data_IF_569647955430
#
_entry.id   IF_569647955430
#
_cell.length_a   1.000
_cell.length_b   1.000
_cell.length_c   1.000
_cell.angle_alpha   90.00
_cell.angle_beta   90.00
_cell.angle_gamma   90.00
#
_symmetry.space_group_name_H-M   'P 1'
#
loop_
_entity.id
_entity.type
_entity.pdbx_description
1 polymer ?
#
# COMPACT_ATOMS: atom_id res chain seq x y z
N UNK A 1 8.05 -1.05 -8.70
CA UNK A 1 7.73 -2.37 -9.63
C UNK A 1 6.47 -1.70 -10.28
N UNK A 2 5.42 -1.35 -9.38
CA UNK A 2 4.36 -1.22 -11.06
C UNK A 2 4.27 -0.17 -11.87
N UNK A 3 4.79 0.63 -11.85
CA UNK A 3 5.28 1.50 -12.54
C UNK A 3 6.41 1.35 -13.54
N UNK A 4 7.35 0.43 -13.21
CA UNK A 4 8.49 -0.08 -14.15
C UNK A 4 7.68 -1.02 -15.13
N UNK A 5 6.91 -1.87 -14.74
CA UNK A 5 5.76 -2.76 -15.62
C UNK A 5 5.30 -2.20 -16.61
N UNK A 6 4.45 -1.03 -16.21
CA UNK A 6 3.71 -0.22 -17.20
C UNK A 6 5.08 0.34 -18.19
N UNK A 7 6.11 0.44 -17.97
CA UNK A 7 7.36 1.03 -18.99
C UNK A 7 7.66 -0.15 -19.83
N UNK A 8 7.52 -1.44 -19.14
CA UNK A 8 7.92 -2.65 -20.29
C UNK A 8 7.90 -2.46 -21.59
N UNK A 9 8.35 -2.92 -22.77
CA UNK A 9 8.53 -2.71 -23.88
C UNK A 9 8.33 -1.12 -24.71
N UNK A 10 8.38 -0.22 -24.01
CA UNK A 10 8.25 1.12 -24.57
C UNK A 10 9.61 1.52 -24.94
N UNK A 11 10.59 1.02 -25.17
CA UNK A 11 11.91 0.95 -25.62
C UNK A 11 12.87 2.30 -24.68
N UNK A 12 12.46 2.52 -23.69
CA UNK A 12 13.27 3.38 -22.77
C UNK A 12 14.05 2.72 -21.52
N UNK A 13 15.42 3.35 -21.18
CA UNK A 13 16.09 2.53 -20.05
C UNK A 13 15.60 2.99 -18.88
N UNK A 14 15.09 1.98 -18.34
CA UNK A 14 14.75 2.07 -16.75
C UNK A 14 15.57 1.78 -15.54
N UNK A 15 15.93 2.37 -14.89
CA UNK A 15 16.58 1.69 -13.50
C UNK A 15 15.61 1.83 -12.25
N UNK A 16 15.51 0.65 -11.85
CA UNK A 16 15.20 0.69 -10.31
C UNK A 16 15.52 0.84 -9.24
N UNK A 17 15.53 1.24 -8.25
CA UNK A 17 16.44 1.44 -7.83
C UNK A 17 16.32 1.14 -5.86
N UNK A 18 16.48 0.42 -5.40
CA UNK A 18 15.90 -0.02 -3.80
C UNK A 18 17.55 0.17 -2.64
N UNK A 19 17.60 0.28 -1.73
CA UNK A 19 18.62 -0.10 -0.80
C UNK A 19 18.88 -1.38 -0.25
N UNK A 20 17.89 -2.18 -0.86
CA UNK A 20 17.47 -3.93 -0.44
C UNK A 20 17.78 -4.43 -1.64
N UNK A 21 17.92 -5.88 -1.78
CA UNK A 21 17.63 -6.20 -2.91
C UNK A 21 16.13 -6.42 -3.20
N UNK A 22 15.71 -7.23 -4.18
CA UNK A 22 14.33 -6.80 -4.85
C UNK A 22 13.98 -7.97 -3.90
N UNK A 23 12.59 -7.38 -3.02
CA UNK A 23 11.96 -8.41 -2.04
C UNK A 23 12.76 -8.72 -0.75
N UNK A 24 13.27 -8.63 -0.72
CA UNK A 24 14.30 -8.09 0.71
C UNK A 24 13.55 -8.31 1.79
N UNK A 25 13.04 -7.08 1.91
CA UNK A 25 12.22 -6.50 3.15
C UNK A 25 10.92 -6.28 3.33
N UNK A 26 9.99 -7.25 3.34
CA UNK A 26 8.79 -7.05 3.79
C UNK A 26 8.22 -5.95 5.25
N UNK A 27 7.23 -5.21 4.67
CA UNK A 27 7.21 -4.68 6.22
C UNK A 27 5.43 -4.32 6.21
N UNK A 28 5.00 -5.07 6.08
CA UNK A 28 3.46 -5.09 5.84
C UNK A 28 3.25 -6.90 5.78
N UNK A 29 1.66 -6.95 6.57
CA UNK A 29 1.21 -7.96 6.61
C UNK A 29 1.05 -9.10 5.09
N UNK A 30 1.67 -8.45 4.42
CA UNK A 30 1.57 -8.78 2.58
C UNK A 30 0.17 -9.53 2.39
N UNK A 31 -1.10 -9.07 2.43
CA UNK A 31 -1.85 -9.29 2.08
C UNK A 31 -2.72 -8.76 0.89
N UNK A 32 -3.47 -8.79 -0.14
CA UNK A 32 -3.94 -7.92 -0.67
C UNK A 32 -5.52 -8.71 -1.14
N UNK A 33 -6.68 -7.72 -1.65
CA UNK A 33 -7.47 -8.62 -2.65
C UNK A 33 -6.99 -9.67 -3.86
N UNK A 34 -7.60 -10.77 -3.80
CA UNK A 34 -7.00 -12.14 -4.55
C UNK A 34 -7.38 -11.09 -6.08
N UNK A 35 -8.60 -10.89 -6.40
CA UNK A 35 -8.85 -10.36 -8.19
C UNK A 35 -7.32 -8.99 -8.61
N UNK A 36 -7.06 -8.51 -7.63
CA UNK A 36 -5.58 -7.73 -7.86
C UNK A 36 -4.52 -8.50 -8.13
N UNK A 37 -4.00 -9.87 -7.48
CA UNK A 37 -3.06 -10.78 -7.96
C UNK A 37 -3.29 -11.10 -8.97
N UNK A 38 -4.51 -11.98 -9.28
CA UNK A 38 -4.69 -11.99 -10.67
C UNK A 38 -4.30 -11.70 -11.83
N UNK A 39 -5.14 -10.22 -11.84
CA UNK A 39 -5.22 -9.24 -12.65
C UNK A 39 -3.94 -8.81 -13.22
N UNK A 40 -3.10 -9.07 -12.32
CA UNK A 40 -0.97 -8.49 -12.41
C UNK A 40 -0.55 -9.76 -12.88
N UNK A 41 -1.25 -11.06 -13.15
CA UNK A 41 -0.33 -12.26 -12.97
C UNK A 41 0.71 -12.72 -11.86
N UNK A 42 0.26 -12.69 -10.36
CA UNK A 42 1.13 -12.72 -9.33
C UNK A 42 0.51 -13.76 -8.75
N UNK A 43 -0.47 -14.91 -9.23
CA UNK A 43 -1.24 -15.70 -8.57
C UNK A 43 -0.09 -16.74 -7.93
N UNK A 44 1.03 -16.57 -8.30
CA UNK A 44 1.94 -18.09 -8.02
C UNK A 44 2.76 -17.38 -6.70
N UNK A 45 2.59 -16.38 -6.15
CA UNK A 45 2.96 -15.21 -4.92
C UNK A 45 1.89 -15.54 -4.28
N UNK A 46 0.43 -16.07 -4.09
CA UNK A 46 -0.60 -16.53 -3.11
C UNK A 46 0.10 -17.98 -2.27
N UNK A 47 0.06 -17.38 -0.95
CA UNK A 47 0.22 -18.38 0.06
C UNK A 47 -1.67 -19.18 0.58
N UNK A 48 -1.86 -18.38 0.86
CA UNK A 48 -3.39 -18.33 1.31
C UNK A 48 -4.52 -17.42 0.79
N UNK A 49 -5.90 -18.25 0.20
CA UNK A 49 -6.89 -17.31 0.07
C UNK A 49 -7.67 -17.20 0.95
N UNK A 50 -8.43 -16.27 1.29
CA UNK A 50 -8.99 -15.75 2.37
C UNK A 50 -10.78 -15.00 2.25
N UNK A 51 -11.62 -16.12 2.54
CA UNK A 51 -12.62 -15.33 1.96
C UNK A 51 -13.51 -14.71 2.96
N UNK A 52 -12.74 -14.66 4.25
CA UNK A 52 -13.81 -14.34 5.26
C UNK A 52 -12.93 -12.80 6.03
N UNK A 53 -13.76 -12.19 6.67
CA UNK A 53 -12.97 -11.58 7.85
C UNK A 53 -14.00 -11.75 9.18
N UNK A 54 -12.96 -11.46 10.44
CA UNK A 54 -14.02 -12.05 11.53
C UNK A 54 -13.56 -10.01 12.13
N UNK A 55 -14.73 -9.45 12.45
CA UNK A 55 -14.19 -8.40 13.63
C UNK A 55 -14.58 -8.54 14.92
N UNK A 56 -13.61 -8.38 15.56
CA UNK A 56 -14.04 -8.38 17.36
C UNK A 56 -13.61 -7.09 18.06
N UNK A 57 -14.78 -7.42 19.19
CA UNK A 57 -14.93 -6.14 20.34
C UNK A 57 -14.41 -6.86 21.45
N UNK A 58 -14.48 -6.46 22.35
CA UNK A 58 -14.68 -6.49 23.87
C UNK A 58 -16.32 -6.58 24.10
N UNK A 59 -17.16 -6.71 23.26
CA UNK A 59 -18.39 -7.08 23.09
C UNK A 59 -19.22 -8.08 22.38
N UNK A 60 -17.76 -8.72 21.57
CA UNK A 60 -18.10 -10.44 20.91
C UNK A 60 -17.60 -9.86 19.24
N UNK A 61 -17.22 -10.80 18.92
CA UNK A 61 -17.35 -11.26 17.13
C UNK A 61 -18.45 -11.30 16.51
N UNK A 62 -17.74 -10.43 15.05
CA UNK A 62 -18.80 -11.15 14.18
C UNK A 62 -17.83 -11.02 12.52
N UNK A 63 -18.28 -12.06 12.01
CA UNK A 63 -17.73 -12.79 10.68
C UNK A 63 -18.41 -12.54 9.58
N UNK A 64 -17.49 -11.88 8.67
CA UNK A 64 -17.99 -11.34 7.19
C UNK A 64 -17.70 -12.54 5.74
N UNK A 65 -18.83 -12.85 5.19
CA UNK A 65 -17.73 -13.20 4.08
C UNK A 65 -17.79 -11.78 3.18
N UNK A 66 -16.54 -11.44 2.93
CA UNK A 66 -15.83 -10.44 2.25
C UNK A 66 -16.91 -10.45 0.21
N UNK A 67 -17.45 -9.26 -0.38
CA UNK A 67 -16.81 -9.79 -1.57
C UNK A 67 -16.19 -9.92 -2.24
N UNK A 68 -15.02 -9.59 -2.21
CA UNK A 68 -14.03 -10.07 -2.72
C UNK A 68 -12.79 -11.01 -1.55
N UNK A 69 -12.48 -11.96 -1.92
CA UNK A 69 -11.76 -13.17 -1.12
C UNK A 69 -10.57 -11.57 -1.01
N UNK A 70 -9.45 -12.08 -0.13
CA UNK A 70 -8.17 -11.63 -0.02
C UNK A 70 -7.11 -12.96 0.18
N UNK A 71 -5.88 -12.41 -0.20
CA UNK A 71 -4.72 -13.47 -0.18
C UNK A 71 -3.48 -12.78 0.74
N UNK A 72 -3.25 -13.99 2.00
CA UNK A 72 -1.89 -13.77 1.92
C UNK A 72 -0.95 -13.79 0.84
N UNK A 73 0.19 -13.64 0.66
CA UNK A 73 1.37 -13.63 -0.32
C UNK A 73 2.86 -13.70 0.29
N UNK A 74 3.81 -14.39 -0.40
CA UNK A 74 4.85 -14.44 -0.05
C UNK A 74 5.67 -13.01 -0.58
N UNK A 75 6.48 -11.81 -0.35
CA UNK A 75 6.33 -10.87 -0.43
C UNK A 75 7.42 -10.83 -1.20
N UNK A 76 8.66 -11.97 -1.37
CA UNK A 76 9.92 -11.59 -1.69
C UNK A 76 9.47 -12.26 -3.46
N UNK A 77 8.54 -13.42 -3.14
CA UNK A 77 8.31 -13.75 -5.02
C UNK A 77 7.40 -13.05 -5.14
N UNK A 78 6.21 -12.14 -4.88
CA UNK A 78 5.97 -11.15 -5.71
C UNK A 78 6.45 -10.15 -6.06
N UNK A 79 7.67 -9.81 -5.58
CA UNK A 79 8.22 -8.82 -5.92
C UNK A 79 9.19 -9.31 -6.89
N UNK A 80 9.54 -10.57 -6.97
CA UNK A 80 10.54 -10.93 -8.10
C UNK A 80 9.94 -10.94 -9.36
N UNK A 81 8.64 -11.25 -8.83
CA UNK A 81 7.51 -11.61 -10.32
C UNK A 81 7.21 -10.45 -11.20
N UNK A 82 6.73 -9.27 -10.40
CA UNK A 82 6.72 -8.04 -10.80
C UNK A 82 8.02 -7.36 -11.28
N UNK A 83 9.16 -7.67 -10.36
CA UNK A 83 10.26 -7.58 -11.28
C UNK A 83 10.70 -8.12 -13.00
N UNK A 84 10.62 -9.03 -12.81
CA UNK A 84 10.61 -10.06 -14.46
C UNK A 84 9.42 -9.67 -15.47
N UNK A 85 8.78 -8.64 -14.60
CA UNK A 85 7.64 -8.60 -15.54
C UNK A 85 7.70 -7.05 -16.08
N UNK A 86 8.83 -6.38 -15.44
CA UNK A 86 9.06 -5.00 -15.85
C UNK A 86 10.03 -4.79 -17.14
N UNK A 87 11.29 -5.81 -17.05
CA UNK A 87 12.44 -5.67 -17.76
C UNK A 87 13.18 -4.62 -17.70
N UNK A 88 13.46 -3.70 -16.40
CA UNK A 88 14.26 -2.88 -15.90
C UNK A 88 15.27 -3.20 -15.59
N UNK A 89 16.61 -2.57 -15.49
CA UNK A 89 17.43 -2.88 -14.97
C UNK A 89 17.56 -2.23 -13.11
N UNK A 90 18.23 -3.48 -11.95
CA UNK A 90 18.14 -3.11 -10.97
C UNK A 90 18.88 -2.56 -10.44
N UNK A 91 19.64 -1.77 -8.98
CA UNK A 91 20.79 -1.44 -8.84
C UNK A 91 20.30 -1.01 -7.32
N UNK A 92 21.29 -2.29 -6.43
CA UNK A 92 20.89 -1.67 -5.11
C UNK A 92 21.80 -0.22 -4.78
N UNK A 93 21.38 0.74 -4.23
CA UNK A 93 21.80 2.06 -3.66
C UNK A 93 20.72 2.65 -2.98
N UNK A 94 21.24 3.59 -1.39
CA UNK A 94 20.48 4.27 -0.77
C UNK A 94 20.40 5.57 -1.26
N UNK A 95 18.87 5.94 -1.84
CA UNK A 95 19.05 7.19 -2.26
C UNK A 95 18.86 8.36 -1.20
N UNK A 96 19.53 9.47 -0.88
CA UNK A 96 19.61 10.52 0.00
C UNK A 96 19.27 11.63 -0.33
N UNK A 97 18.41 12.12 -1.09
CA UNK A 97 17.66 13.32 -1.60
C UNK A 97 18.24 13.33 -3.52
N UNK A 98 17.81 14.63 -3.64
CA UNK A 98 17.87 14.79 -5.24
C UNK A 98 18.88 16.70 -5.23
N UNK A 99 19.20 16.95 -6.29
CA UNK A 99 19.69 18.47 -6.77
C UNK A 99 18.47 19.44 -7.02
N UNK A 100 18.49 20.60 -7.12
CA UNK A 100 17.92 21.00 -7.89
C UNK A 100 17.46 20.78 -9.08
N UNK A 101 16.29 20.91 -9.97
CA UNK A 101 16.33 20.49 -11.32
C UNK A 101 16.74 21.26 -12.04
N UNK A 102 17.45 20.66 -13.29
CA UNK A 102 18.42 21.66 -14.17
C UNK A 102 17.50 21.55 -15.30
N UNK A 103 17.83 22.57 -16.27
CA UNK A 103 17.14 22.80 -17.55
C UNK A 103 18.68 22.95 -18.49
N UNK A 104 18.42 21.82 -18.96
CA UNK A 104 19.43 21.39 -20.52
C UNK A 104 18.96 21.83 -22.15
N UNK A 105 20.06 21.90 -22.95
CA UNK A 105 19.38 21.62 -24.49
C UNK A 105 18.25 20.60 -25.04
N UNK A 106 17.82 19.37 -24.03
CA UNK A 106 17.11 18.64 -24.05
C UNK A 106 16.47 18.58 -23.09
N UNK A 107 15.79 19.25 -22.61
CA UNK A 107 14.87 19.54 -21.05
C UNK A 107 15.02 19.36 -19.98
N UNK A 108 14.16 19.50 -19.27
CA UNK A 108 14.47 19.31 -17.71
C UNK A 108 15.68 17.84 -17.59
N UNK A 109 16.25 17.97 -16.46
CA UNK A 109 16.77 16.76 -16.05
C UNK A 109 16.90 16.95 -14.59
N UNK A 110 16.90 15.92 -13.69
CA UNK A 110 16.50 15.40 -12.47
C UNK A 110 17.98 14.50 -11.78
N UNK A 111 18.51 14.98 -10.94
CA UNK A 111 19.57 14.53 -10.29
C UNK A 111 19.51 14.16 -9.16
N UNK A 112 19.41 12.55 -9.13
CA UNK A 112 19.59 11.94 -7.45
C UNK A 112 20.35 11.41 -7.26
N UNK A 113 20.75 12.06 -5.74
CA UNK A 113 22.11 11.85 -5.10
C UNK A 113 21.82 10.15 -4.34
N UNK A 114 22.61 9.59 -4.90
CA UNK A 114 22.74 7.97 -3.67
C UNK A 114 23.94 7.86 -3.21
N UNK A 115 23.84 6.94 -2.38
CA UNK A 115 25.25 6.75 -1.51
C UNK A 115 26.36 5.62 -2.78
N UNK A 116 26.25 5.68 -3.85
CA UNK A 116 26.89 5.40 -4.77
C UNK A 116 27.51 6.55 -6.05
N UNK A 117 27.27 7.92 -5.66
CA UNK A 117 26.74 8.72 -6.91
C UNK A 117 25.84 8.92 -7.13
N UNK A 118 25.80 9.88 -8.08
CA UNK A 118 24.96 10.73 -8.56
C UNK A 118 24.44 10.27 -10.11
N UNK A 119 22.70 10.07 -9.81
CA UNK A 119 22.23 9.49 -11.19
C UNK A 119 21.25 10.65 -11.60
N UNK A 120 21.37 10.62 -12.98
CA UNK A 120 20.45 12.01 -13.77
C UNK A 120 19.36 11.49 -14.61
N UNK A 121 17.93 11.83 -14.75
CA UNK A 121 17.12 11.29 -15.88
C UNK A 121 16.30 12.26 -15.67
N UNK A 122 15.76 12.50 -16.93
CA UNK A 122 14.88 13.12 -17.80
C UNK A 122 13.12 13.09 -16.71
N UNK A 123 13.13 11.93 -16.51
CA UNK A 123 11.45 11.28 -15.82
C UNK A 123 12.29 10.39 -14.00
N UNK A 124 11.93 11.07 -13.34
CA UNK A 124 12.43 10.22 -11.85
C UNK A 124 10.54 10.03 -11.35
N UNK A 125 10.84 8.68 -10.55
CA UNK A 125 9.47 8.85 -9.81
C UNK A 125 9.96 8.68 -8.15
N UNK A 126 9.59 8.90 -6.85
CA UNK A 126 10.14 8.67 -6.07
C UNK A 126 8.56 7.87 -5.24
N UNK A 127 9.29 6.22 -5.16
CA UNK A 127 8.55 5.40 -4.56
C UNK A 127 8.96 4.99 -3.21
N UNK A 128 10.17 5.38 -2.58
CA UNK A 128 10.99 5.90 -1.07
C UNK A 128 10.14 5.43 -0.08
N UNK A 129 8.92 5.13 0.15
CA UNK A 129 7.83 4.97 1.09
C UNK A 129 7.45 6.48 1.76
N UNK A 130 7.20 6.14 3.10
CA UNK A 130 6.56 7.35 3.68
C UNK A 130 7.22 8.67 3.63
N UNK A 131 8.82 8.55 4.08
CA UNK A 131 9.76 9.84 4.06
C UNK A 131 9.74 10.71 2.86
N UNK A 132 9.24 10.22 1.61
CA UNK A 132 9.15 11.09 0.47
C UNK A 132 10.72 11.38 0.36
N UNK A 133 11.55 11.02 0.08
CA UNK A 133 13.26 10.95 0.31
C UNK A 133 13.45 12.64 -0.45
N UNK A 134 12.67 12.86 -1.88
CA UNK A 134 12.74 13.72 -3.31
C UNK A 134 12.04 14.65 -2.81
N UNK A 135 10.85 14.55 -1.98
CA UNK A 135 10.42 16.16 -1.52
C UNK A 135 11.32 16.97 -0.76
N UNK A 136 10.91 18.23 -1.14
CA UNK A 136 11.14 19.45 -0.75
C UNK A 136 11.34 19.61 1.25
N UNK A 137 10.03 19.11 1.49
CA UNK A 137 9.83 18.87 3.09
C UNK A 137 9.99 17.47 3.72
N UNK A 138 10.69 17.74 4.53
CA UNK A 138 11.02 16.29 5.65
C UNK A 138 10.23 15.76 5.71
N UNK A 139 9.57 14.82 5.96
CA UNK A 139 7.94 13.87 6.09
C UNK A 139 8.35 13.22 8.05
N UNK A 140 8.86 13.39 8.91
CA UNK A 140 9.01 12.90 10.13
C UNK A 140 7.95 12.66 11.03
N UNK A 141 7.56 11.62 12.29
CA UNK A 141 7.05 11.44 13.09
C UNK A 141 7.91 12.78 14.14
N UNK A 142 7.11 13.17 15.36
CA UNK A 142 5.61 13.09 15.53
C UNK A 142 4.78 13.72 14.58
N UNK A 143 5.28 15.10 13.99
CA UNK A 143 4.28 16.17 13.58
C UNK A 143 3.63 15.25 12.19
N UNK A 144 4.11 14.37 11.45
CA UNK A 144 3.54 13.97 10.24
C UNK A 144 2.50 12.89 10.44
N UNK A 145 0.88 12.80 9.62
CA UNK A 145 -0.13 12.58 9.26
C UNK A 145 0.71 10.76 9.06
N UNK A 146 1.14 10.18 10.13
CA UNK A 146 1.36 8.70 10.09
C UNK A 146 0.64 8.29 10.83
N UNK A 147 0.53 6.76 10.24
CA UNK A 147 0.14 5.45 11.50
C UNK A 147 1.17 4.78 11.50
N UNK A 148 1.71 4.21 12.56
CA UNK A 148 2.98 2.88 13.13
C UNK A 148 1.84 1.51 13.07
N UNK A 149 2.54 0.67 12.70
CA UNK A 149 2.24 -0.90 12.55
C UNK A 149 3.75 -1.43 12.66
N UNK A 150 3.50 -2.92 13.32
CA UNK A 150 4.33 -3.85 14.06
C UNK A 150 3.56 -5.22 14.28
N UNK A 151 4.25 -6.39 13.18
CA UNK A 151 3.45 -7.48 13.46
C UNK A 151 4.83 -8.18 13.67
N UNK A 152 4.35 -9.31 14.10
CA UNK A 152 4.94 -10.61 14.39
C UNK A 152 4.72 -11.44 13.41
N UNK A 153 5.48 -12.73 12.85
CA UNK A 153 5.52 -14.13 12.29
C UNK A 153 5.82 -15.46 12.67
N UNK A 154 4.83 -15.47 13.85
CA UNK A 154 5.08 -16.95 14.47
C UNK A 154 4.52 -18.07 13.18
N UNK A 155 4.72 -18.97 13.53
CA UNK A 155 4.55 -20.35 13.09
C UNK A 155 2.11 -20.40 13.63
N UNK A 156 1.75 -20.51 13.16
CA UNK A 156 0.13 -20.95 12.97
C UNK A 156 -0.69 -21.01 12.19
N UNK A 157 -1.88 -21.36 12.27
CA UNK A 157 -2.99 -21.56 11.71
C UNK A 157 -4.40 -20.92 11.41
N UNK A 158 -4.97 -20.30 10.40
CA UNK A 158 -6.22 -19.62 11.00
C UNK A 158 -7.16 -19.93 9.44
N UNK A 159 -8.44 -19.44 9.55
CA UNK A 159 -9.29 -19.32 7.91
C UNK A 159 -9.46 -18.29 7.63
N UNK A 160 -9.64 -17.28 9.19
CA UNK A 160 -10.02 -15.76 8.76
C UNK A 160 -9.23 -14.65 8.98
N UNK A 161 -9.45 -13.92 8.51
CA UNK A 161 -8.93 -12.48 8.66
C UNK A 161 -9.39 -11.88 9.64
N UNK A 162 -8.76 -12.06 10.97
CA UNK A 162 -8.97 -11.62 12.25
C UNK A 162 -8.87 -9.87 12.27
N UNK A 163 -9.64 -9.01 13.09
CA UNK A 163 -9.37 -7.67 13.27
C UNK A 163 -9.86 -7.37 14.77
N UNK A 164 -9.04 -7.05 15.38
CA UNK A 164 -9.40 -6.49 17.12
C UNK A 164 -9.48 -4.97 16.77
N UNK A 165 -10.57 -4.67 17.31
CA UNK A 165 -10.98 -3.05 17.69
C UNK A 165 -11.47 -2.85 19.21
N UNK A 166 -10.15 -2.59 19.98
CA UNK A 166 -10.47 -2.39 21.51
C UNK A 166 -9.29 -1.61 21.99
N UNK A 167 -9.47 -0.67 22.65
CA UNK A 167 -9.36 0.21 23.42
C UNK A 167 -8.18 -0.06 24.20
N UNK A 168 -8.66 -1.54 24.83
CA UNK A 168 -7.54 -1.76 25.90
C UNK A 168 -5.83 -2.88 24.81
N UNK A 169 -6.12 -2.75 23.98
CA UNK A 169 -5.25 -3.35 22.96
C UNK A 169 -4.30 -2.32 22.57
N UNK A 170 -5.25 -1.71 21.72
CA UNK A 170 -4.54 0.19 21.29
C UNK A 170 -5.70 1.17 21.57
N UNK A 171 -5.23 1.74 21.79
CA UNK A 171 -6.05 3.19 22.18
C UNK A 171 -7.03 3.66 20.38
N UNK A 172 -6.16 3.76 19.94
CA UNK A 172 -6.60 4.63 18.65
C UNK A 172 -6.00 3.50 17.76
N UNK A 173 -6.54 3.03 17.53
CA UNK A 173 -6.06 1.78 15.85
C UNK A 173 -6.54 0.14 15.73
N UNK A 174 -5.70 -0.99 15.83
CA UNK A 174 -6.95 -2.06 15.75
C UNK A 174 -5.35 -3.13 15.78
N UNK A 175 -5.45 -4.05 16.32
CA UNK A 175 -4.76 -5.69 15.92
C UNK A 175 -5.23 -6.40 14.39
N UNK A 176 -4.39 -7.23 14.40
CA UNK A 176 -4.95 -8.08 13.13
C UNK A 176 -4.16 -9.35 13.16
N UNK A 177 -4.92 -10.52 13.03
CA UNK A 177 -4.33 -11.89 12.58
C UNK A 177 -4.44 -11.76 10.77
N UNK A 178 -3.42 -12.11 9.46
CA UNK A 178 -3.86 -12.41 9.16
C UNK A 178 -2.96 -14.07 8.27
N UNK A 179 -3.88 -15.07 8.10
CA UNK A 179 -3.32 -16.39 7.86
C UNK A 179 -2.38 -16.77 6.37
N UNK A 180 -1.39 -17.53 6.48
CA UNK A 180 -0.66 -17.36 5.52
C UNK A 180 0.02 -18.84 5.09
N UNK A 181 -0.96 -19.95 5.73
CA UNK A 181 -0.08 -20.67 5.26
C UNK A 181 0.72 -21.97 5.79
N UNK A 182 0.26 -21.72 7.09
CA UNK A 182 1.38 -22.50 8.43
C UNK A 182 1.91 -21.12 9.15
N UNK A 183 1.78 -20.13 8.49
CA UNK A 183 2.44 -18.74 9.40
C UNK A 183 1.46 -17.86 9.82
N UNK A 184 0.74 -16.99 11.12
CA UNK A 184 0.11 -16.19 11.46
C UNK A 184 1.02 -15.00 11.62
N UNK A 185 0.59 -14.26 10.63
CA UNK A 185 0.86 -12.46 11.03
C UNK A 185 0.53 -11.62 11.56
N UNK A 186 0.65 -11.54 12.56
CA UNK A 186 0.34 -10.57 13.73
C UNK A 186 0.65 -9.62 14.62
N UNK A 187 -0.54 -8.68 14.31
CA UNK A 187 0.46 -7.04 14.67
C UNK A 187 -0.69 -6.13 15.07
N UNK A 188 -0.12 -4.91 15.39
CA UNK A 188 -1.11 -3.46 15.79
C UNK A 188 -0.70 -2.70 15.41
N UNK A 189 -1.50 -1.95 14.90
CA UNK A 189 -1.36 -0.35 14.00
C UNK A 189 -2.46 0.68 15.04
N UNK A 190 -1.15 1.76 15.39
CA UNK A 190 -1.71 2.67 15.67
C UNK A 190 -1.70 3.77 14.83
N UNK A 191 -3.14 4.85 14.98
CA UNK A 191 -3.14 6.17 13.90
C UNK A 191 -2.34 7.50 14.69
N UNK A 192 -1.79 6.98 15.83
CA UNK A 192 -1.22 7.97 16.29
C UNK A 192 0.42 7.98 16.26
N UNK A 193 0.88 8.46 15.66
CA UNK A 193 2.38 8.47 15.49
C UNK A 193 3.87 7.75 16.44
N UNK A 194 3.10 8.65 17.70
CA UNK A 194 3.70 8.79 19.13
C UNK A 194 3.09 6.99 19.43
N UNK A 195 2.30 6.40 19.45
CA UNK A 195 1.69 5.70 19.76
C UNK A 195 2.91 4.13 19.24
N UNK A 196 3.24 3.61 20.73
CA UNK A 196 3.86 2.53 20.91
C UNK A 196 2.99 1.12 20.47
N UNK A 197 4.14 0.64 19.43
CA UNK A 197 2.61 -0.72 19.38
C UNK A 197 3.70 -2.22 19.62
N UNK A 198 4.77 -2.42 20.23
CA UNK A 198 5.68 -3.62 20.45
C UNK A 198 4.39 -4.18 21.46
N UNK A 199 4.68 -3.33 23.04
CA UNK A 199 4.04 -4.08 23.59
C UNK A 199 2.35 -4.72 23.68
N UNK A 200 1.88 -3.67 22.87
CA UNK A 200 0.03 -4.27 21.91
C UNK A 200 0.15 -5.67 21.34
N UNK A 201 1.48 -5.56 20.01
CA UNK A 201 1.58 -6.26 19.82
C UNK A 201 2.16 -7.97 20.57
N UNK A 202 2.80 -7.60 21.07
CA UNK A 202 3.41 -8.59 22.04
C UNK A 202 2.09 -9.05 23.18
N UNK A 203 1.02 -8.72 23.95
CA UNK A 203 -0.25 -8.77 24.16
C UNK A 203 -1.13 -9.75 23.55
N UNK A 204 -1.01 -9.46 21.74
CA UNK A 204 -2.13 -9.86 21.10
C UNK A 204 -1.93 -11.43 20.71
N UNK A 205 -0.42 -11.41 20.56
CA UNK A 205 0.31 -12.86 20.08
C UNK A 205 0.10 -13.67 21.20
N UNK A 206 0.45 -13.32 22.55
CA UNK A 206 0.30 -13.79 23.54
C UNK A 206 -1.54 -14.48 24.07
N UNK A 207 -2.03 -13.41 23.46
CA UNK A 207 -3.70 -14.02 24.22
C UNK A 207 -4.37 -14.79 22.84
N UNK A 208 -3.10 -14.98 21.66
CA UNK A 208 -3.58 -15.81 20.53
C UNK A 208 -2.53 -17.44 20.89
N UNK A 209 -2.26 -17.54 21.69
CA UNK A 209 -1.13 -18.29 22.26
C UNK A 209 0.36 -18.82 21.28
N UNK A 210 0.18 -17.17 20.68
CA UNK A 210 1.40 -17.30 19.52
C UNK A 210 2.80 -16.82 19.90
N UNK A 211 3.77 -16.80 19.30
CA UNK A 211 5.30 -16.40 19.69
C UNK A 211 5.03 -15.20 19.13
N UNK A 212 5.90 -14.07 20.20
CA UNK A 212 6.05 -13.38 19.43
C UNK A 212 7.68 -12.96 18.91
N UNK A 213 7.47 -13.40 17.51
CA UNK A 213 8.89 -13.71 16.91
C UNK A 213 9.08 -13.10 15.73
N UNK A 214 10.00 -12.62 14.91
CA UNK A 214 10.17 -12.36 13.38
C UNK A 214 9.26 -10.73 12.76
N UNK A 215 10.01 -10.13 14.22
CA UNK A 215 9.20 -8.44 14.22
C UNK A 215 9.05 -7.69 12.54
N UNK A 216 8.19 -7.65 12.53
CA UNK A 216 8.30 -6.60 11.07
C UNK A 216 7.45 -5.33 11.28
N UNK A 217 7.99 -3.84 10.81
CA UNK A 217 6.90 -2.90 10.93
C UNK A 217 7.36 -2.22 10.45
N UNK A 218 6.44 -0.91 10.28
CA UNK A 218 6.72 0.96 9.18
C UNK A 218 6.30 1.80 9.71
N UNK A 219 6.35 2.95 9.48
CA UNK A 219 5.37 3.71 9.68
C UNK A 219 4.40 4.30 8.20
N UNK A 220 3.46 4.30 7.90
CA UNK A 220 2.85 4.57 6.69
C UNK A 220 1.83 5.61 6.89
N UNK A 221 1.50 6.48 6.04
CA UNK A 221 1.33 7.57 5.78
C UNK A 221 -0.86 7.13 5.95
N UNK A 222 -1.18 8.13 6.78
CA UNK A 222 -3.13 8.27 6.23
C UNK A 222 -3.22 9.49 5.83
N UNK A 223 -3.01 10.18 5.17
CA UNK A 223 -3.70 11.24 3.96
C UNK A 223 -2.70 11.36 2.75
N UNK A 224 -3.45 11.65 1.63
CA UNK A 224 -2.64 11.90 0.52
C UNK A 224 -2.15 13.41 0.54
N UNK A 225 -0.81 13.38 0.04
CA UNK A 225 0.03 14.01 -0.46
C UNK A 225 0.23 14.59 -2.01
N UNK A 226 0.57 16.12 -2.16
CA UNK A 226 0.84 15.94 -4.01
C UNK A 226 1.63 14.81 -4.07
N UNK A 227 1.08 14.52 -5.62
CA UNK A 227 1.35 13.28 -6.23
C UNK A 227 2.73 13.61 -6.95
N UNK A 228 2.91 15.12 -7.45
CA UNK A 228 3.41 15.68 -8.29
C UNK A 228 4.58 16.82 -7.41
N UNK A 229 5.62 16.92 -7.54
CA UNK A 229 6.40 18.28 -7.25
C UNK A 229 8.02 18.06 -7.54
N UNK A 230 8.23 19.57 -8.38
CA UNK A 230 8.99 19.66 -8.75
C UNK A 230 9.94 18.86 -9.99
N UNK A 231 8.75 18.57 -10.74
CA UNK A 231 8.81 17.77 -11.79
C UNK A 231 8.80 16.22 -11.32
N UNK A 232 9.23 15.60 -10.55
CA UNK A 232 9.28 14.71 -9.73
C UNK A 232 7.97 13.86 -9.58
N UNK A 233 7.41 12.50 -10.11
CA UNK A 233 5.96 11.81 -9.63
C UNK A 233 6.43 11.24 -8.14
N UNK A 234 5.27 11.36 -7.33
CA UNK A 234 5.42 10.15 -6.00
C UNK A 234 4.65 9.27 -6.26
N UNK A 235 4.91 8.31 -5.97
CA UNK A 235 3.29 6.89 -5.88
C UNK A 235 3.85 6.59 -4.24
N UNK A 236 3.15 5.63 -4.15
CA UNK A 236 2.51 4.89 -3.01
C UNK A 236 2.42 5.94 -1.66
N UNK A 237 3.50 5.22 -0.73
CA UNK A 237 3.36 5.96 0.72
C UNK A 237 4.27 7.51 -0.08
N UNK A 238 4.78 7.44 -0.60
CA UNK A 238 5.64 8.99 -0.53
C UNK A 238 4.25 10.01 -1.21
N UNK A 239 3.60 9.68 -1.96
CA UNK A 239 2.12 10.42 -2.26
C UNK A 239 1.27 9.85 -1.02
N UNK A 240 1.46 9.50 -0.24
CA UNK A 240 -0.03 9.54 0.65
C UNK A 240 -0.92 8.38 0.36
N UNK A 241 -0.62 7.70 -0.54
CA UNK A 241 -1.50 6.65 -1.23
C UNK A 241 -1.82 5.49 -0.76
N UNK A 242 -1.73 4.99 0.60
CA UNK A 242 -1.88 4.25 1.56
C UNK A 242 -3.47 4.45 2.13
N UNK A 243 -4.24 3.91 2.04
CA UNK A 243 -6.06 3.94 2.11
C UNK A 243 -5.80 3.86 3.97
N UNK A 244 -6.29 5.18 4.21
CA UNK A 244 -6.97 5.34 5.90
C UNK A 244 -7.74 4.18 6.44
N UNK A 245 -7.40 3.88 7.39
CA UNK A 245 -8.78 3.28 8.40
C UNK A 245 -7.91 1.85 8.20
N UNK A 246 -7.97 1.41 7.32
CA UNK A 246 -7.49 -0.54 6.80
C UNK A 246 -5.85 -0.27 6.90
N UNK A 247 -4.73 0.86 6.82
CA UNK A 247 -3.38 0.87 6.25
C UNK A 247 -3.18 0.00 5.29
N UNK A 248 -4.09 -0.49 4.07
CA UNK A 248 -3.96 -0.59 2.91
C UNK A 248 -3.04 -0.02 1.85
N UNK A 249 -1.64 -0.59 1.57
CA UNK A 249 -0.98 0.25 0.95
C UNK A 249 -0.59 -0.18 -0.24
N UNK A 250 -0.35 -1.80 -0.30
CA UNK A 250 -0.25 -2.48 -1.51
C UNK A 250 -1.16 -2.34 -2.85
N UNK A 251 -2.40 -2.45 -2.27
CA UNK A 251 -3.02 -2.49 -3.66
C UNK A 251 -3.49 -1.24 -4.02
N UNK A 252 -3.19 -0.20 -3.23
CA UNK A 252 -3.52 0.80 -3.84
C UNK A 252 -1.89 1.68 -4.32
N UNK A 253 -0.56 1.22 -4.13
CA UNK A 253 0.33 0.97 -4.58
C UNK A 253 0.25 0.57 -6.26
N UNK A 254 -0.27 -0.49 -6.34
CA UNK A 254 -0.60 -1.05 -7.88
C UNK A 254 -1.67 -0.22 -8.50
N UNK A 255 -2.46 0.25 -8.36
CA UNK A 255 -3.33 1.11 -9.06
C UNK A 255 -3.02 2.79 -8.84
N UNK A 256 -2.09 3.27 -8.11
CA UNK A 256 -1.67 4.51 -8.58
C UNK A 256 -0.29 4.13 -9.16
N UNK A 257 0.65 2.90 -8.98
CA UNK A 257 1.89 3.00 -9.72
C UNK A 257 1.48 2.59 -11.46
N UNK A 258 0.43 1.89 -11.82
CA UNK A 258 0.05 1.76 -13.10
C UNK A 258 -0.65 3.22 -13.58
N UNK A 259 -0.99 3.99 -13.13
CA UNK A 259 -1.62 5.05 -13.15
C UNK A 259 -0.85 6.16 -13.74
N UNK A 260 0.47 5.99 -12.60
CA UNK A 260 2.14 6.80 -13.06
C UNK A 260 2.38 6.28 -14.56
N UNK A 261 2.57 5.21 -14.68
CA UNK A 261 3.49 4.68 -15.25
C UNK A 261 2.70 4.52 -16.77
N UNK A 262 1.49 4.48 -16.89
CA UNK A 262 0.55 5.17 -18.19
C UNK A 262 0.83 6.35 -18.61
N UNK A 263 1.05 7.33 -17.65
CA UNK A 263 1.44 9.13 -18.28
C UNK A 263 2.95 8.61 -18.81
N UNK A 264 3.56 8.01 -17.61
CA UNK A 264 5.00 8.07 -18.29
C UNK A 264 5.36 6.98 -19.59
N UNK A 265 4.46 6.45 -19.74
CA UNK A 265 4.35 5.44 -21.35
C UNK A 265 4.28 6.81 -22.04
N UNK A 266 2.87 7.49 -21.98
CA UNK A 266 2.49 8.34 -23.08
C UNK A 266 3.70 9.57 -23.24
N UNK A 267 4.37 9.76 -22.53
CA UNK A 267 5.59 11.04 -22.66
C UNK A 267 6.68 10.02 -23.27
N UNK A 268 7.00 8.68 -23.21
CA UNK A 268 8.31 8.19 -23.80
C UNK A 268 7.87 8.00 -25.34
N UNK A 269 6.03 7.64 -25.49
CA UNK A 269 5.75 7.21 -27.11
C UNK A 269 5.10 8.41 -27.61
N UNK A 270 5.73 10.03 -26.65
CA UNK A 270 5.55 11.28 -27.42
C UNK A 270 4.13 11.39 -27.65
N UNK A 271 2.95 10.44 -26.66
CA UNK A 271 2.00 11.20 -27.21
C UNK A 271 1.18 12.03 -25.80
N UNK A 272 2.25 12.37 -24.98
CA UNK A 272 2.28 13.49 -24.22
C UNK A 272 3.51 14.32 -23.93
N UNK A 273 3.33 15.35 -23.74
CA UNK A 273 4.37 16.30 -23.02
C UNK A 273 4.45 16.12 -21.65
N UNK A 274 5.72 16.41 -20.95
CA UNK A 274 6.06 15.71 -19.75
C UNK A 274 5.17 16.62 -18.37
N UNK A 275 5.19 17.96 -19.30
CA UNK A 275 3.96 18.76 -18.26
C UNK A 275 2.70 18.38 -18.00
N UNK A 276 1.99 17.90 -18.85
CA UNK A 276 0.54 17.35 -19.26
C UNK A 276 0.61 16.04 -18.49
N UNK A 277 1.68 14.90 -18.63
CA UNK A 277 1.78 13.99 -17.26
C UNK A 277 1.80 14.54 -16.01
N UNK A 278 2.58 14.99 -15.88
CA UNK A 278 2.52 15.62 -14.58
C UNK A 278 1.13 16.03 -13.74
N UNK A 279 0.49 17.19 -14.41
CA UNK A 279 -0.81 17.52 -14.18
C UNK A 279 -1.94 16.48 -13.99
N UNK A 280 -1.98 15.62 -15.34
CA UNK A 280 -2.64 14.42 -15.40
C UNK A 280 -2.23 13.61 -14.24
N UNK A 281 -1.56 13.32 -13.77
CA UNK A 281 -0.81 11.94 -12.68
C UNK A 281 -1.41 12.73 -11.17
N UNK A 282 -0.99 14.06 -11.16
CA UNK A 282 -1.66 15.26 -9.97
C UNK A 282 -2.95 14.95 -10.04
N UNK A 283 -3.53 15.22 -11.11
CA UNK A 283 -5.50 15.39 -11.13
C UNK A 283 -6.20 13.97 -10.58
N UNK A 284 -5.49 13.16 -11.19
CA UNK A 284 -6.14 11.37 -10.85
C UNK A 284 -5.61 10.90 -9.65
N UNK A 285 -4.30 11.19 -8.74
CA UNK A 285 -4.37 11.06 -7.48
C UNK A 285 -5.29 12.01 -6.63
N UNK A 286 -5.77 13.27 -7.23
CA UNK A 286 -6.08 14.37 -6.36
C UNK A 286 -7.57 14.14 -6.15
N UNK A 287 -8.43 13.72 -7.90
CA UNK A 287 -9.50 12.81 -7.62
C UNK A 287 -10.04 11.96 -6.50
N UNK A 288 -9.01 11.06 -6.03
CA UNK A 288 -9.59 10.09 -4.57
C UNK A 288 -9.24 11.19 -3.05
N UNK A 289 -9.23 12.36 -3.04
CA UNK A 289 -8.97 13.09 -1.77
C UNK A 289 -10.44 12.83 -1.02
N UNK A 290 -11.23 12.82 -1.84
CA UNK A 290 -13.00 12.62 -1.02
C UNK A 290 -13.50 11.57 0.02
N UNK A 291 -12.62 10.10 -0.97
CA UNK A 291 -13.08 8.72 -0.59
C UNK A 291 -11.56 8.89 0.60
N UNK A 292 -10.45 9.08 0.32
CA UNK A 292 -9.53 8.93 1.80
C UNK A 292 -9.50 10.07 2.94
N UNK A 293 -10.14 11.55 3.07
CA UNK A 293 -11.02 12.02 3.73
C UNK A 293 -12.69 11.21 4.38
N UNK A 294 -13.05 10.73 3.91
CA UNK A 294 -14.01 9.96 4.18
C UNK A 294 -13.30 8.72 5.25
N UNK A 295 -12.53 8.15 4.51
CA UNK A 295 -11.71 7.15 5.19
C UNK A 295 -11.26 7.79 6.47
N UNK A 296 -10.45 8.55 6.78
CA UNK A 296 -9.44 9.29 7.55
C UNK A 296 -10.62 9.84 8.74
N UNK A 297 -11.94 10.19 8.50
CA UNK A 297 -13.03 9.88 9.37
C UNK A 297 -13.31 9.33 10.15
N UNK A 298 -13.67 8.34 9.38
CA UNK A 298 -13.80 6.41 9.99
C UNK A 298 -12.60 6.41 11.01
N UNK A 299 -11.58 6.64 10.56
CA UNK A 299 -10.17 6.27 11.10
C UNK A 299 -10.52 6.35 12.58
N UNK A 300 -10.43 7.62 12.74
CA UNK A 300 -10.69 9.07 13.76
C UNK A 300 -11.88 8.59 14.88
N UNK A 301 -13.39 8.15 13.93
CA UNK A 301 -14.43 8.12 14.77
C UNK A 301 -14.63 6.37 15.10
N UNK A 302 -13.94 5.51 14.44
CA UNK A 302 -14.46 4.22 14.69
C UNK A 302 -13.89 3.74 16.05
N UNK A 303 -12.51 3.71 16.18
CA UNK A 303 -12.14 3.29 17.80
C UNK A 303 -12.74 4.17 18.83
N UNK A 304 -12.95 5.62 18.62
CA UNK A 304 -13.61 6.29 19.28
C UNK A 304 -15.33 5.81 19.89
N UNK A 305 -15.87 5.20 18.98
CA UNK A 305 -17.21 4.47 19.62
C UNK A 305 -17.16 4.05 20.99
N UNK A 306 -17.98 3.71 22.06
CA UNK A 306 -18.43 3.03 22.72
C UNK A 306 -18.62 1.57 22.24
N UNK A 307 -17.91 0.68 23.05
CA UNK A 307 -17.24 -0.77 22.74
C UNK A 307 -18.94 -1.52 21.90
N UNK A 308 -19.96 -1.44 22.89
CA UNK A 308 -21.33 -1.88 22.66
C UNK A 308 -21.73 -0.83 21.55
N UNK A 309 -21.93 0.16 21.11
CA UNK A 309 -22.64 0.75 20.11
C UNK A 309 -21.93 0.30 18.94
N UNK A 310 -20.48 -0.33 18.91
CA UNK A 310 -19.73 -0.58 17.78
C UNK A 310 -19.82 -2.23 17.48
N UNK A 311 -20.27 -2.73 18.61
CA UNK A 311 -20.28 -4.41 18.56
C UNK A 311 -22.33 -4.46 17.71
N UNK A 312 -22.94 -3.43 18.00
CA UNK A 312 -24.20 -3.84 17.53
C UNK A 312 -24.49 -3.06 16.02
N UNK A 313 -23.43 -2.20 15.52
CA UNK A 313 -23.11 -1.35 14.70
C UNK A 313 -22.47 -2.70 13.47
N UNK A 314 -21.44 -3.56 13.85
CA UNK A 314 -20.96 -4.45 13.17
C UNK A 314 -21.82 -5.93 13.36
N UNK A 315 -22.94 -5.88 13.90
CA UNK A 315 -23.92 -6.47 13.88
C UNK A 315 -24.59 -6.89 12.72
N UNK A 316 -25.26 -5.39 12.62
CA UNK A 316 -26.35 -4.79 11.81
C UNK A 316 -25.27 -4.64 10.42
N UNK A 317 -24.42 -4.45 10.14
CA UNK A 317 -23.57 -4.75 8.91
C UNK A 317 -23.59 -5.98 8.63
N UNK A 318 -23.39 -7.11 9.71
CA UNK A 318 -23.03 -8.51 8.84
C UNK A 318 -24.16 -9.10 8.04
N UNK A 319 -25.70 -8.26 7.44
CA UNK A 319 -26.40 -8.34 6.47
C UNK A 319 -25.68 -8.51 4.91
N UNK A 320 -25.15 -9.35 4.28
CA UNK A 320 -24.35 -9.28 3.26
C UNK A 320 -24.95 -8.49 2.38
N UNK A 321 -26.06 -7.84 2.05
CA UNK A 321 -26.20 -6.56 1.41
C UNK A 321 -25.71 -5.43 1.60
N UNK A 322 -25.04 -5.01 2.89
CA UNK A 322 -24.36 -3.97 3.52
C UNK A 322 -23.13 -4.01 3.72
N UNK A 323 -22.53 -5.80 3.90
CA UNK A 323 -21.13 -6.01 3.36
C UNK A 323 -21.13 -5.44 1.88
N UNK A 324 -21.49 -5.82 0.76
CA UNK A 324 -20.99 -5.95 -0.34
C UNK A 324 -21.26 -4.39 -0.73
N UNK A 325 -22.47 -3.32 -0.17
CA UNK A 325 -22.31 -1.95 -0.41
C UNK A 325 -21.21 -1.34 0.11
N UNK A 326 -20.79 -1.52 1.12
CA UNK A 326 -19.66 -0.77 2.40
C UNK A 326 -18.43 -1.42 2.24
N UNK A 327 -18.36 -2.63 1.65
CA UNK A 327 -17.08 -2.98 1.16
C UNK A 327 -17.02 -2.50 -0.49
N UNK A 328 -17.96 -2.67 -1.13
CA UNK A 328 -17.85 -2.65 -2.49
C UNK A 328 -17.14 -1.25 -2.75
N UNK A 329 -17.98 -0.13 -2.06
CA UNK A 329 -17.74 1.37 -2.17
C UNK A 329 -15.98 1.25 -1.72
N UNK A 330 -15.58 0.56 -0.80
CA UNK A 330 -14.27 0.79 -0.38
C UNK A 330 -13.21 0.15 -1.50
N UNK A 331 -13.93 -1.33 -2.25
CA UNK A 331 -12.80 -2.02 -2.79
C UNK A 331 -12.69 -1.18 -4.45
N UNK A 332 -14.06 -0.25 -4.74
CA UNK A 332 -14.23 0.75 -6.07
C UNK A 332 -13.61 1.87 -6.22
N UNK A 333 -12.41 2.20 -5.05
CA UNK A 333 -11.42 3.28 -4.86
C UNK A 333 -10.28 2.69 -5.72
N UNK A 334 -10.17 1.26 -5.87
CA UNK A 334 -8.91 0.92 -6.76
C UNK A 334 -9.42 -0.30 -7.39
N UNK A 335 -10.27 -0.44 -8.55
CA UNK A 335 -10.65 -1.87 -8.90
C UNK A 335 -9.33 -2.35 -9.76
N UNK A 336 -9.27 -3.75 -9.42
CA UNK A 336 -8.61 -4.61 -10.15
C UNK A 336 -8.76 -5.02 -11.76
N UNK A 337 -9.50 -4.34 -12.05
CA UNK A 337 -10.27 -4.25 -13.79
C UNK A 337 -9.47 -3.12 -14.08
N UNK A 338 -8.44 -2.18 -12.89
CA UNK A 338 -7.88 -0.64 -13.96
C UNK A 338 -6.15 -1.33 -14.33
N UNK A 339 -5.99 -2.69 -13.51
CA UNK A 339 -4.97 -3.22 -14.08
C UNK A 339 -4.97 -3.87 -15.36
N UNK A 340 -5.71 -4.41 -16.16
CA UNK A 340 -6.08 -4.71 -17.40
C UNK A 340 -6.14 -3.61 -18.55
N UNK A 341 -5.47 -4.05 -19.47
CA UNK A 341 -5.16 -2.81 -20.47
C UNK A 341 -6.37 -3.30 -22.04
N UNK A 342 -6.69 -2.23 -22.06
CA UNK A 342 -8.33 -2.90 -23.34
C UNK A 342 -8.17 -3.52 -24.36
N UNK A 343 -6.54 -4.29 -24.69
CA UNK A 343 -6.40 -5.00 -25.35
C UNK A 343 -6.75 -6.71 -24.30
N UNK A 344 -6.55 -6.77 -23.20
CA UNK A 344 -6.90 -7.91 -22.22
C UNK A 344 -8.00 -8.01 -21.70
N UNK A 345 -8.90 -6.43 -21.87
CA UNK A 345 -10.71 -6.10 -21.64
C UNK A 345 -11.61 -7.07 -22.89
N UNK A 346 -10.40 -6.90 -23.59
CA UNK A 346 -11.08 -8.02 -25.22
C UNK A 346 -11.14 -9.01 -25.40
N UNK A 347 -10.50 -9.74 -24.41
CA UNK A 347 -10.50 -10.98 -24.38
C UNK A 347 -11.01 -11.69 -23.37
N UNK A 348 -11.71 -11.23 -22.60
CA UNK A 348 -12.32 -11.63 -21.30
C UNK A 348 -13.94 -11.29 -20.84
N UNK A 349 -14.15 -10.77 -22.27
CA UNK A 349 -15.45 -10.34 -22.87
C UNK A 349 -16.18 -11.10 -23.89
#
# INVERSE_FOLDING_TARGET
MAVARELAGCGASVLLIDRYAVGERATSACAAPTPWLHALGLSDAIRQEIPHMRFTTPHGSVRYRLPWSWSAFDYRHLCHLLYAQSGCRFQTATVKGRLPVEETSDGEVISVVTDRGVLTAPLVVDALGWRRVLGRNGYQPPAAPLSRGLEVHPDGRSEDLDVWVERSLVRRGYGWRVPAAGEARVGVASYAPSGHVRGPTDRLAERLELEAVRYQGNWFPHRLRPAVEDSVFFVGDSAGQCFPLSGEGIRTAFYFGIACGRELTAVLEQRRSRAAALERYASFSAGHARAFKIAGVLQRTIPALPPRLLTSGLRLLARQWLIDRCFGWYLDQAPPTFALTEAKLARHG
#
